data_IF_607814031579
#
_entry.id   IF_607814031579
#
_cell.length_a   1.000
_cell.length_b   1.000
_cell.length_c   1.000
_cell.angle_alpha   90.00
_cell.angle_beta   90.00
_cell.angle_gamma   90.00
#
_symmetry.space_group_name_H-M   'P 1'
#
loop_
_entity.id
_entity.type
_entity.pdbx_description
1 polymer ?
#
# COMPACT_ATOMS: atom_id res chain seq x y z
N UNK A 1 1.59 24.32 -10.99
CA UNK A 1 0.52 23.26 -10.52
C UNK A 1 0.50 22.08 -10.78
N UNK A 2 0.96 21.22 -9.64
CA UNK A 2 0.78 19.17 -10.42
C UNK A 2 -0.58 18.77 -10.15
N UNK A 3 -1.35 18.88 -11.27
CA UNK A 3 -2.69 18.28 -11.31
C UNK A 3 -3.14 16.88 -10.91
N UNK A 4 -2.16 16.07 -10.64
CA UNK A 4 -2.74 14.90 -9.98
C UNK A 4 -1.74 14.21 -9.02
N UNK A 5 -1.13 14.77 -8.04
CA UNK A 5 -0.12 13.14 -7.60
C UNK A 5 -0.87 12.17 -6.95
N UNK A 6 -1.40 11.11 -7.90
CA UNK A 6 -1.92 9.80 -7.47
C UNK A 6 -0.70 8.67 -6.88
N UNK A 7 -0.38 9.24 -5.37
CA UNK A 7 0.26 8.42 -4.49
C UNK A 7 -0.31 7.70 -4.46
N UNK A 8 -0.01 6.20 -4.91
CA UNK A 8 -1.00 4.88 -4.16
C UNK A 8 0.15 4.21 -3.82
N UNK A 9 0.52 4.37 -2.51
CA UNK A 9 1.09 2.80 -1.95
C UNK A 9 0.38 2.03 -1.41
N UNK A 10 0.22 1.43 -2.47
CA UNK A 10 -0.32 -0.05 -2.81
C UNK A 10 0.23 -1.35 -1.83
N UNK A 11 -0.33 -1.28 -0.34
CA UNK A 11 0.20 -2.26 0.14
C UNK A 11 -0.26 -3.77 -0.22
N UNK A 12 0.20 -4.79 -0.44
CA UNK A 12 -0.38 -6.26 -1.12
C UNK A 12 -0.35 -6.73 0.81
N UNK A 13 -1.27 -6.82 0.89
CA UNK A 13 -1.53 -7.85 2.44
C UNK A 13 -1.65 -9.42 2.15
N UNK A 14 -0.64 -10.12 3.21
CA UNK A 14 -0.78 -11.22 3.14
C UNK A 14 -1.14 -11.93 4.56
N UNK A 15 -2.40 -12.40 4.36
CA UNK A 15 -2.72 -13.16 6.20
C UNK A 15 -1.83 -14.80 6.07
N UNK A 16 -1.05 -15.06 6.69
CA UNK A 16 -0.69 -16.54 7.16
C UNK A 16 -0.94 -17.34 6.27
N UNK A 17 0.14 -17.70 5.31
CA UNK A 17 0.39 -18.04 3.86
C UNK A 17 1.23 -19.53 4.03
N UNK A 18 2.32 -19.58 4.94
CA UNK A 18 3.18 -20.74 5.05
C UNK A 18 2.44 -22.01 6.34
N UNK A 19 3.06 -22.86 6.20
CA UNK A 19 2.80 -23.83 7.23
C UNK A 19 4.46 -23.73 7.70
N UNK A 20 4.34 -23.20 8.90
CA UNK A 20 5.43 -23.39 10.06
C UNK A 20 5.21 -24.63 10.65
N UNK A 21 6.95 -25.16 10.68
CA UNK A 21 7.00 -26.64 11.17
C UNK A 21 6.82 -26.95 12.64
N UNK A 22 6.18 -27.75 13.07
CA UNK A 22 5.79 -28.06 14.31
C UNK A 22 6.68 -28.32 15.19
N UNK A 23 8.22 -28.30 14.81
CA UNK A 23 9.23 -28.46 15.64
C UNK A 23 9.46 -27.54 16.10
N UNK A 24 9.13 -26.42 15.35
CA UNK A 24 9.34 -24.82 15.58
C UNK A 24 8.49 -23.61 16.04
N UNK A 25 7.49 -24.35 15.90
CA UNK A 25 5.76 -23.22 15.98
C UNK A 25 5.73 -22.62 17.29
N UNK A 26 6.42 -22.78 18.02
CA UNK A 26 6.70 -22.45 19.61
C UNK A 26 7.86 -21.29 19.84
N UNK A 27 8.73 -21.26 18.60
CA UNK A 27 9.65 -20.29 18.88
C UNK A 27 9.20 -19.34 17.56
N UNK A 28 8.70 -19.66 16.40
CA UNK A 28 8.04 -18.58 15.64
C UNK A 28 6.28 -18.95 15.13
N UNK A 29 5.75 -18.14 15.46
CA UNK A 29 4.07 -18.89 15.73
C UNK A 29 3.43 -18.25 14.27
N UNK A 30 3.83 -17.37 13.27
CA UNK A 30 3.71 -16.54 12.53
C UNK A 30 4.73 -16.81 11.22
N UNK A 31 4.41 -16.86 10.17
CA UNK A 31 5.11 -16.79 8.75
C UNK A 31 4.42 -15.86 7.81
N UNK A 32 5.37 -15.06 7.03
CA UNK A 32 4.56 -14.81 6.15
C UNK A 32 5.27 -14.67 4.51
N UNK A 33 4.33 -15.29 3.74
CA UNK A 33 5.12 -16.04 1.87
C UNK A 33 5.66 -15.00 1.35
N UNK A 34 6.17 -15.06 0.04
CA UNK A 34 6.07 -14.09 -0.82
C UNK A 34 5.09 -13.62 -1.74
N UNK A 35 4.93 -12.59 -2.71
CA UNK A 35 4.08 -12.13 -3.19
C UNK A 35 3.07 -13.39 -3.84
N UNK A 36 2.42 -13.91 -3.78
CA UNK A 36 1.29 -14.63 -5.09
C UNK A 36 0.19 -13.85 -5.50
N UNK A 37 -0.14 -13.41 -6.39
CA UNK A 37 -2.03 -12.86 -6.41
C UNK A 37 -2.83 -13.58 -6.55
N UNK A 38 -2.92 -15.39 -6.12
CA UNK A 38 -3.50 -16.23 -5.57
C UNK A 38 -3.86 -16.09 -4.00
N UNK A 39 -2.81 -15.25 -3.31
CA UNK A 39 -2.99 -14.89 -1.59
C UNK A 39 -2.97 -13.65 -1.07
N UNK A 40 -2.89 -12.65 -2.40
CA UNK A 40 -3.60 -11.22 -2.08
C UNK A 40 -4.72 -11.61 -1.15
N UNK A 41 -4.79 -10.73 0.19
CA UNK A 41 -5.68 -9.94 0.91
C UNK A 41 -6.73 -8.80 0.52
N UNK A 42 -7.64 -9.25 0.36
CA UNK A 42 -8.98 -8.00 -0.26
C UNK A 42 -10.06 -7.58 0.48
N UNK A 43 -10.17 -8.08 1.62
CA UNK A 43 -11.01 -7.25 2.76
C UNK A 43 -10.69 -6.00 3.32
N UNK A 44 -11.55 -5.75 3.86
CA UNK A 44 -11.66 -3.97 4.68
C UNK A 44 -11.51 -3.90 5.88
N UNK A 45 -10.20 -3.31 6.14
CA UNK A 45 -10.19 -3.22 7.29
C UNK A 45 -10.61 -1.86 8.10
N UNK A 46 -10.43 -2.29 9.35
CA UNK A 46 -10.54 -0.43 10.23
C UNK A 46 -8.86 -0.18 10.50
N UNK A 47 -8.67 0.94 10.63
CA UNK A 47 -7.21 1.67 10.92
C UNK A 47 -6.26 1.10 11.68
N UNK A 48 -5.47 0.42 11.31
CA UNK A 48 -4.13 -0.29 11.97
C UNK A 48 -4.74 -1.95 12.12
N UNK A 49 -5.15 -2.19 10.69
CA UNK A 49 -5.29 -3.59 10.11
C UNK A 49 -5.69 -4.65 10.60
N UNK A 50 -7.12 -3.99 11.39
CA UNK A 50 -8.24 -4.82 12.40
C UNK A 50 -9.53 -5.24 11.76
N UNK A 51 -9.39 -6.27 12.26
CA UNK A 51 -11.15 -7.07 11.46
C UNK A 51 -11.86 -7.17 12.51
N UNK A 52 -11.70 -7.07 13.20
CA UNK A 52 -12.74 -7.53 14.88
C UNK A 52 -12.87 -6.06 15.90
N UNK A 53 -13.66 -5.46 16.09
CA UNK A 53 -13.80 -4.43 16.88
C UNK A 53 -14.13 -4.94 18.33
N UNK A 54 -14.27 -6.11 18.24
CA UNK A 54 -14.30 -7.10 19.60
C UNK A 54 -13.07 -7.94 19.80
N UNK A 55 -13.24 -7.77 21.32
CA UNK A 55 -11.85 -8.62 21.96
C UNK A 55 -12.83 -9.31 23.23
N UNK A 56 -13.32 -10.57 22.73
CA UNK A 56 -14.00 -11.01 24.02
C UNK A 56 -15.05 -10.12 24.04
N UNK A 57 -15.39 -9.35 25.37
CA UNK A 57 -16.77 -8.85 25.72
C UNK A 57 -16.49 -7.53 25.52
N UNK A 58 -15.11 -7.02 25.43
CA UNK A 58 -14.53 -5.42 25.11
C UNK A 58 -14.04 -5.06 23.62
N UNK A 59 -15.22 -3.54 23.36
CA UNK A 59 -15.13 -3.50 22.25
C UNK A 59 -13.94 -2.13 22.07
N UNK A 60 -12.96 -2.43 20.68
CA UNK A 60 -12.01 -1.43 20.41
C UNK A 60 -12.25 -0.23 20.59
N UNK A 61 -11.51 1.01 20.97
CA UNK A 61 -11.72 2.07 20.28
C UNK A 61 -11.55 2.81 19.42
N UNK A 62 -12.68 2.43 18.43
CA UNK A 62 -12.59 3.12 17.14
C UNK A 62 -12.02 4.64 16.92
N UNK A 63 -10.68 4.73 17.00
CA UNK A 63 -10.56 6.04 16.50
C UNK A 63 -11.27 6.99 15.77
N UNK A 64 -11.45 8.46 15.76
CA UNK A 64 -11.89 9.43 14.90
C UNK A 64 -10.94 9.75 14.03
N UNK A 65 -10.78 9.00 12.91
CA UNK A 65 -9.77 9.41 12.09
C UNK A 65 -10.36 10.00 10.34
N UNK A 66 -9.70 10.72 9.78
CA UNK A 66 -10.06 11.37 8.73
C UNK A 66 -10.33 10.60 7.73
N UNK A 67 -11.72 11.01 6.94
CA UNK A 67 -11.94 9.76 5.86
C UNK A 67 -11.20 9.53 4.73
N UNK A 68 -9.88 9.91 4.62
CA UNK A 68 -8.74 9.79 3.71
C UNK A 68 -8.05 8.80 4.55
N UNK A 69 -7.88 8.91 5.66
CA UNK A 69 -7.40 7.67 6.68
C UNK A 69 -7.60 6.40 6.40
N UNK A 70 -9.26 6.66 6.74
CA UNK A 70 -10.40 5.49 7.03
C UNK A 70 -10.20 4.79 5.58
N UNK A 71 -9.98 5.70 4.29
CA UNK A 71 -9.95 4.89 3.03
C UNK A 71 -9.26 4.17 2.65
N UNK A 72 -7.99 4.43 3.12
CA UNK A 72 -6.49 3.60 3.51
C UNK A 72 -6.04 2.52 3.54
N UNK A 73 -7.53 1.80 4.80
CA UNK A 73 -7.85 0.11 4.62
C UNK A 73 -8.37 -0.14 4.18
N UNK A 74 -9.02 0.32 2.86
CA UNK A 74 -9.98 -0.06 2.69
C UNK A 74 -9.46 -1.01 0.98
N UNK A 75 -9.86 -1.86 0.66
CA UNK A 75 -9.39 -2.95 -0.65
C UNK A 75 -9.50 -2.13 -1.72
N UNK A 76 -9.31 -1.61 -3.02
CA UNK A 76 -9.66 -1.19 -3.84
C UNK A 76 -9.39 -2.17 -5.25
N UNK A 77 -10.06 -2.02 -6.18
CA UNK A 77 -9.56 -2.91 -7.63
C UNK A 77 -8.59 -2.14 -8.52
N UNK A 78 -8.08 -2.84 -9.59
CA UNK A 78 -7.38 -2.22 -10.40
C UNK A 78 -8.38 -1.73 -11.19
N UNK A 79 -10.14 -1.92 -11.44
CA UNK A 79 -10.90 -1.07 -11.98
C UNK A 79 -10.79 0.16 -11.44
N UNK A 80 -11.26 -0.27 -10.24
CA UNK A 80 -11.70 1.32 -9.07
C UNK A 80 -10.28 2.60 -9.63
N UNK A 81 -9.09 2.10 -9.55
CA UNK A 81 -8.09 2.72 -9.57
C UNK A 81 -7.82 2.99 -11.26
N UNK A 82 -8.31 2.24 -11.78
CA UNK A 82 -7.90 2.62 -13.18
C UNK A 82 -6.31 2.47 -13.46
N UNK A 83 -5.84 1.14 -12.71
CA UNK A 83 -3.92 0.97 -12.60
C UNK A 83 -4.29 -0.61 -13.56
N UNK A 84 -3.22 -0.58 -14.01
CA UNK A 84 -2.51 -1.84 -15.00
C UNK A 84 -1.51 -2.72 -14.03
N UNK A 85 -1.44 -4.05 -14.49
CA UNK A 85 -0.70 -4.98 -13.60
C UNK A 85 0.99 -4.28 -13.49
N UNK A 86 1.70 -4.26 -12.82
CA UNK A 86 3.03 -4.08 -12.52
C UNK A 86 4.12 -5.30 -12.62
N UNK A 87 5.23 -4.92 -13.35
CA UNK A 87 5.90 -6.39 -13.56
C UNK A 87 7.02 -5.96 -12.67
N UNK A 88 7.54 -5.97 -11.72
CA UNK A 88 8.39 -5.86 -10.54
C UNK A 88 9.95 -6.89 -10.62
N UNK A 89 10.76 -6.46 -10.20
CA UNK A 89 11.56 -7.22 -10.23
C UNK A 89 11.49 -8.64 -9.47
N UNK A 90 10.78 -8.72 -8.10
CA UNK A 90 10.54 -9.78 -7.27
C UNK A 90 9.79 -10.62 -7.98
N UNK A 91 8.15 -10.06 -8.12
CA UNK A 91 6.78 -10.38 -8.82
C UNK A 91 6.15 -9.93 -9.30
N UNK A 92 5.39 -10.26 -10.03
CA UNK A 92 3.86 -9.36 -10.73
C UNK A 92 2.96 -9.18 -10.31
N UNK A 93 2.82 -7.80 -9.94
CA UNK A 93 1.70 -7.28 -8.89
C UNK A 93 0.14 -6.90 -9.88
N UNK A 94 -0.45 -7.81 -8.93
CA UNK A 94 -2.05 -6.98 -9.52
C UNK A 94 -2.32 -5.50 -8.95
N UNK A 95 -2.93 -4.73 -9.88
CA UNK A 95 -3.05 -3.44 -9.78
C UNK A 95 -4.65 -2.97 -8.68
N UNK A 96 -4.40 -3.99 -7.76
CA UNK A 96 -5.22 -4.00 -6.47
C UNK A 96 -4.55 -3.51 -5.55
N UNK A 97 -5.18 -3.06 -4.20
CA UNK A 97 -4.76 -2.69 -3.02
C UNK A 97 -5.31 -1.83 -2.10
N UNK A 98 -4.77 -1.53 -0.63
CA UNK A 98 -4.88 -0.45 -0.27
C UNK A 98 -4.54 0.76 -0.31
N UNK A 99 -4.76 1.79 -0.33
CA UNK A 99 -4.33 3.21 -1.04
C UNK A 99 -4.90 4.48 -0.37
N UNK A 100 -4.11 5.18 -0.01
CA UNK A 100 -3.98 6.50 0.75
C UNK A 100 -3.41 7.70 -0.57
N UNK A 101 -4.67 8.30 -0.85
CA UNK A 101 -4.52 9.07 -1.87
C UNK A 101 -3.51 10.81 -1.32
N UNK A 102 -2.53 11.50 -1.80
CA UNK A 102 -2.41 12.89 -1.31
C UNK A 102 -3.23 13.48 -2.18
N UNK A 103 -4.51 14.02 -1.07
CA UNK A 103 -5.08 15.20 -1.36
C UNK A 103 -5.20 16.58 -0.13
N UNK A 104 -5.14 17.90 -1.32
CA UNK A 104 -5.14 18.33 0.13
C UNK A 104 -4.21 19.20 0.05
N UNK A 105 -4.12 20.32 1.61
CA UNK A 105 -3.07 20.81 2.19
C UNK A 105 -1.74 20.52 2.45
N UNK A 106 -0.61 20.78 2.59
CA UNK A 106 0.70 20.00 3.28
C UNK A 106 0.34 19.77 4.37
N UNK A 107 -0.53 20.59 5.27
CA UNK A 107 -0.34 20.19 6.77
C UNK A 107 -1.09 19.41 7.40
N UNK A 108 -2.48 18.38 6.49
CA UNK A 108 -3.30 17.42 6.28
C UNK A 108 -2.84 16.39 6.12
N UNK A 109 -1.81 16.94 4.76
CA UNK A 109 -1.25 15.49 4.00
C UNK A 109 -0.60 15.26 5.52
N UNK A 110 0.40 15.88 5.50
CA UNK A 110 1.15 15.06 6.93
C UNK A 110 0.77 14.59 8.72
N UNK A 111 -0.21 15.31 8.41
CA UNK A 111 -0.82 15.00 9.55
C UNK A 111 -1.48 13.27 9.42
N UNK A 112 -1.74 13.04 8.84
CA UNK A 112 -2.44 11.81 8.08
C UNK A 112 -1.59 10.70 8.20
N UNK A 113 -0.18 11.36 7.28
CA UNK A 113 0.88 10.39 6.92
C UNK A 113 1.19 9.99 8.66
N UNK A 114 1.37 10.81 9.47
CA UNK A 114 1.94 10.63 10.69
C UNK A 114 1.30 9.32 10.77
N UNK A 115 -0.32 9.61 11.21
CA UNK A 115 -1.00 8.72 11.39
C UNK A 115 -0.91 7.21 11.18
N UNK A 116 -0.77 7.73 9.80
CA UNK A 116 -0.81 6.07 9.10
C UNK A 116 0.42 5.52 9.61
N UNK A 117 1.62 6.13 9.89
CA UNK A 117 2.91 5.43 10.37
C UNK A 117 2.62 5.34 11.68
N UNK A 118 1.61 5.55 12.79
CA UNK A 118 1.58 5.13 13.73
C UNK A 118 0.89 4.49 14.15
N UNK A 119 -0.16 3.90 13.00
CA UNK A 119 -1.05 3.13 12.85
C UNK A 119 -0.17 1.64 11.74
N UNK A 120 0.67 1.43 11.80
CA UNK A 120 1.50 0.39 11.26
C UNK A 120 0.90 0.21 9.74
N UNK A 121 0.47 1.36 8.86
CA UNK A 121 -0.12 0.99 7.86
C UNK A 121 1.40 0.09 6.62
N UNK A 122 2.47 0.02 6.77
CA UNK A 122 3.39 -0.36 6.32
C UNK A 122 3.83 -1.05 7.69
N UNK A 123 3.45 -2.29 7.03
CA UNK A 123 4.04 -3.41 7.74
C UNK A 123 4.79 -4.46 7.69
N UNK A 124 5.13 -5.83 8.35
CA UNK A 124 5.76 -7.07 8.02
C UNK A 124 5.80 -7.90 6.84
N UNK A 125 3.84 -7.58 6.63
CA UNK A 125 2.75 -8.37 5.81
C UNK A 125 3.14 -7.64 4.41
N UNK A 126 3.14 -6.34 4.33
CA UNK A 126 3.09 -5.80 2.82
C UNK A 126 4.43 -5.79 2.25
N UNK A 127 4.25 -6.63 0.83
CA UNK A 127 5.16 -7.11 -0.17
C UNK A 127 5.96 -6.25 -1.17
N UNK A 128 5.11 -5.30 -1.29
CA UNK A 128 5.22 -3.86 -2.75
C UNK A 128 4.69 -2.57 -1.94
N UNK A 129 5.28 -1.23 -2.05
CA UNK A 129 4.58 0.25 -2.56
C UNK A 129 5.26 0.12 -3.89
N UNK A 130 4.12 1.21 -4.18
CA UNK A 130 3.90 1.82 -5.15
C UNK A 130 4.20 3.27 -4.91
N UNK A 131 4.48 4.14 -5.89
CA UNK A 131 4.53 5.29 -5.23
C UNK A 131 4.02 5.95 -6.76
N UNK A 132 3.11 6.62 -7.57
CA UNK A 132 2.66 7.21 -8.49
C UNK A 132 2.89 8.57 -8.58
N UNK A 133 2.96 9.58 -9.11
CA UNK A 133 3.29 10.65 -9.19
C UNK A 133 2.99 10.98 -10.82
N UNK A 134 2.68 12.25 -11.39
CA UNK A 134 2.54 13.32 -12.32
C UNK A 134 3.15 14.06 -12.09
N UNK A 135 4.31 14.62 -12.70
CA UNK A 135 4.73 16.01 -12.88
C UNK A 135 4.99 16.42 -14.64
N UNK A 136 4.00 17.76 -14.00
CA UNK A 136 4.06 19.14 -15.73
C UNK A 136 5.06 20.11 -15.39
N UNK A 137 5.51 20.16 -16.61
CA UNK A 137 6.43 21.65 -16.70
C UNK A 137 5.56 22.26 -17.41
N UNK A 138 5.59 23.43 -17.15
CA UNK A 138 4.75 23.95 -17.92
C UNK A 138 5.61 25.42 -19.04
N UNK A 139 6.76 24.81 -19.16
CA UNK A 139 7.55 25.74 -19.78
C UNK A 139 7.53 24.92 -21.34
N UNK A 140 8.26 23.68 -20.91
CA UNK A 140 8.14 22.93 -22.10
C UNK A 140 6.74 21.76 -21.26
N UNK A 141 5.76 21.72 -21.98
CA UNK A 141 4.75 21.39 -21.78
C UNK A 141 4.47 19.91 -22.37
N UNK A 142 5.48 19.12 -21.13
CA UNK A 142 6.11 17.86 -20.66
C UNK A 142 4.97 17.48 -19.78
N UNK A 143 4.71 16.38 -19.95
CA UNK A 143 4.31 15.45 -18.91
C UNK A 143 4.93 14.34 -18.26
N UNK A 144 5.66 14.04 -17.18
CA UNK A 144 6.62 13.36 -16.66
C UNK A 144 5.21 12.31 -15.45
N UNK A 145 5.38 11.26 -16.11
CA UNK A 145 4.80 9.81 -15.50
C UNK A 145 6.25 9.23 -14.24
N UNK A 146 5.67 9.36 -13.19
CA UNK A 146 6.79 8.67 -12.21
C UNK A 146 6.42 8.00 -11.56
N UNK A 147 6.85 6.76 -11.91
CA UNK A 147 6.78 5.30 -10.98
C UNK A 147 7.90 4.46 -9.92
N UNK A 148 7.86 5.01 -8.70
CA UNK A 148 8.85 4.45 -7.68
C UNK A 148 7.99 2.97 -7.25
N UNK A 149 9.06 2.12 -7.04
CA UNK A 149 8.31 0.63 -6.02
C UNK A 149 8.99 0.80 -5.46
N UNK A 150 9.23 0.09 -4.04
CA UNK A 150 9.54 -0.87 -3.15
C UNK A 150 9.28 -1.77 -2.58
N UNK A 151 9.64 -3.15 -3.46
CA UNK A 151 9.59 -4.32 -3.16
C UNK A 151 10.04 -5.18 -1.79
N UNK A 152 9.46 -5.25 -1.28
CA UNK A 152 9.56 -5.90 0.00
C UNK A 152 9.91 -7.42 0.37
N UNK A 153 10.51 -8.38 0.96
CA UNK A 153 10.83 -9.74 0.67
C UNK A 153 10.26 -9.85 2.01
N UNK A 154 9.99 -11.56 1.88
CA UNK A 154 9.32 -11.86 3.05
C UNK A 154 10.62 -12.13 3.96
N UNK A 155 11.65 -12.22 3.70
CA UNK A 155 13.29 -12.99 4.68
C UNK A 155 13.53 -11.63 5.05
N UNK A 156 13.05 -10.31 4.95
CA UNK A 156 13.72 -8.75 5.42
C UNK A 156 14.43 -7.95 4.12
N UNK A 157 14.30 -7.01 4.27
CA UNK A 157 15.06 -6.17 2.92
C UNK A 157 14.28 -6.04 1.78
N UNK A 158 14.73 -4.93 1.04
CA UNK A 158 13.87 -4.56 -0.18
C UNK A 158 14.55 -4.28 -1.30
N UNK A 159 13.81 -4.04 -2.85
CA UNK A 159 14.25 -3.90 -3.77
C UNK A 159 14.08 -2.81 -4.23
N UNK A 160 14.41 -1.50 -4.40
CA UNK A 160 13.81 0.12 -4.74
C UNK A 160 13.90 0.07 -6.39
N UNK A 161 13.03 0.35 -7.03
CA UNK A 161 13.05 0.55 -8.78
C UNK A 161 12.26 1.93 -8.67
N UNK A 162 12.74 2.49 -9.62
CA UNK A 162 12.04 3.76 -10.47
C UNK A 162 11.62 4.04 -11.77
N UNK A 163 10.49 4.40 -12.66
CA UNK A 163 10.60 4.30 -13.82
C UNK A 163 9.73 5.74 -14.24
N UNK A 164 10.44 6.63 -14.79
CA UNK A 164 10.06 8.06 -15.24
C UNK A 164 9.84 8.07 -17.07
N UNK A 165 8.47 8.41 -17.17
CA UNK A 165 8.16 8.37 -18.61
C UNK A 165 7.42 9.60 -18.90
N UNK A 166 8.52 10.04 -19.88
CA UNK A 166 8.12 11.90 -20.55
C UNK A 166 7.07 11.18 -21.50
N UNK A 167 6.00 12.12 -21.68
CA UNK A 167 5.02 12.06 -22.58
C UNK A 167 5.17 13.93 -23.14
N UNK A 168 5.41 13.73 -24.10
CA UNK A 168 4.80 15.18 -24.65
C UNK A 168 3.30 14.74 -25.03
N UNK A 169 3.17 16.26 -24.96
CA UNK A 169 1.33 16.51 -25.20
C UNK A 169 1.18 17.42 -26.41
N UNK A 170 2.54 16.88 -27.96
CA UNK A 170 2.37 17.82 -28.74
C UNK A 170 2.17 16.93 -29.85
#
# INVERSE_FOLDING_TARGET
MINRILFVVLSLFILDTCKVKSTIKSLIPICYDDYSASIEDKRSFLPGWITNTTIGNYSLPIGNYSSTVNQAYIYKTSEQLDTYVYVGELATYRSGGYVYEFRGALSELRNDLFQLHELGWIDVQTRAILIQLNLYNPVEPLLTSVTIVFELLSSSGGVPSAQFQPLNLY
#
